data_IF_357449674346
#
_entry.id   IF_357449674346
#
_cell.length_a   1.000
_cell.length_b   1.000
_cell.length_c   1.000
_cell.angle_alpha   90.00
_cell.angle_beta   90.00
_cell.angle_gamma   90.00
#
_symmetry.space_group_name_H-M   'P 1'
#
loop_
_entity.id
_entity.type
_entity.pdbx_description
1 polymer ?
#
# COMPACT_ATOMS: atom_id res chain seq x y z
N UNK A 1 2.84 44.33 -1.25
CA UNK A 1 1.91 42.95 -1.56
C UNK A 1 2.52 42.28 -0.85
N UNK A 2 1.69 41.44 -0.08
CA UNK A 2 2.38 40.46 0.82
C UNK A 2 1.30 38.97 -0.03
N UNK A 3 2.57 38.48 -0.68
CA UNK A 3 2.03 37.40 -1.12
C UNK A 3 1.14 36.35 0.22
N UNK A 4 -0.16 35.71 -0.67
CA UNK A 4 -0.44 34.81 0.39
C UNK A 4 -0.07 34.10 0.74
N UNK A 5 0.18 33.41 2.03
CA UNK A 5 0.22 32.52 2.72
C UNK A 5 -0.30 31.09 2.17
N UNK A 6 0.58 30.54 1.78
CA UNK A 6 0.39 28.84 1.37
C UNK A 6 -0.67 28.22 2.43
N UNK A 7 -1.86 27.77 2.02
CA UNK A 7 -2.95 27.42 2.85
C UNK A 7 -2.01 26.20 2.87
N UNK A 8 -1.59 25.53 4.15
CA UNK A 8 -0.91 24.61 4.73
C UNK A 8 -1.90 23.43 4.05
N UNK A 9 -1.27 22.57 3.54
CA UNK A 9 -2.20 21.34 2.83
C UNK A 9 -1.85 20.26 4.00
N UNK A 10 -3.15 20.21 5.22
CA UNK A 10 -3.09 19.14 6.07
C UNK A 10 -3.08 17.81 6.06
N UNK A 11 -3.17 17.49 4.44
CA UNK A 11 -3.55 15.95 3.85
C UNK A 11 -2.18 15.80 4.16
N UNK A 12 -0.92 16.93 3.51
CA UNK A 12 0.54 16.56 3.06
C UNK A 12 1.14 16.35 4.57
N UNK A 13 0.62 17.63 5.51
CA UNK A 13 1.08 17.35 6.50
C UNK A 13 0.75 16.59 7.67
N UNK A 14 -0.37 15.13 7.27
CA UNK A 14 -0.71 14.37 8.20
C UNK A 14 0.08 13.11 7.38
N UNK A 15 0.54 13.27 6.10
CA UNK A 15 1.42 12.21 5.61
C UNK A 15 3.49 12.17 5.98
N UNK A 16 3.39 13.58 5.80
CA UNK A 16 4.88 13.52 6.61
C UNK A 16 4.56 13.57 8.13
N UNK A 17 3.39 13.86 8.94
CA UNK A 17 3.76 13.58 10.45
C UNK A 17 3.42 11.61 10.34
N UNK A 18 2.67 10.83 9.76
CA UNK A 18 3.00 9.53 9.82
C UNK A 18 4.05 9.05 9.00
N UNK A 19 4.98 9.61 8.15
CA UNK A 19 6.55 8.97 8.12
C UNK A 19 7.50 9.15 8.83
N UNK A 20 7.00 10.60 9.64
CA UNK A 20 8.02 10.90 10.86
C UNK A 20 7.27 10.04 12.12
N UNK A 21 6.63 9.45 11.90
CA UNK A 21 6.37 8.76 13.12
C UNK A 21 7.58 7.89 13.47
N UNK A 22 7.22 7.11 15.20
CA UNK A 22 8.59 6.09 15.34
C UNK A 22 7.96 4.92 14.54
N UNK A 23 6.78 4.61 13.97
CA UNK A 23 6.61 2.83 13.60
C UNK A 23 6.51 3.00 12.27
N UNK A 24 6.41 4.16 11.77
CA UNK A 24 6.78 4.25 10.23
C UNK A 24 8.35 3.82 10.36
N UNK A 25 9.56 4.71 10.47
CA UNK A 25 10.93 4.50 11.10
C UNK A 25 11.23 3.70 11.31
N UNK A 26 10.26 2.37 12.10
CA UNK A 26 11.15 0.93 12.31
C UNK A 26 10.96 0.11 11.32
N UNK A 27 10.07 0.68 10.64
CA UNK A 27 9.64 -0.50 9.77
C UNK A 27 10.95 -0.11 8.27
N UNK A 28 11.50 0.96 8.53
CA UNK A 28 12.17 1.67 7.23
C UNK A 28 13.42 0.76 7.92
N UNK A 29 13.88 1.09 9.17
CA UNK A 29 14.71 0.84 9.32
C UNK A 29 14.87 -1.20 9.63
N UNK A 30 13.96 -1.53 9.74
CA UNK A 30 13.76 -3.44 9.88
C UNK A 30 13.71 -3.84 8.17
N UNK A 31 13.83 -2.72 7.16
CA UNK A 31 13.66 -2.98 5.79
C UNK A 31 12.44 -3.86 5.83
N UNK A 32 11.48 -3.52 5.79
CA UNK A 32 9.97 -3.47 5.75
C UNK A 32 9.48 -3.05 4.82
N UNK A 33 9.70 -1.98 4.42
CA UNK A 33 9.83 -1.13 3.71
C UNK A 33 10.71 -0.10 3.23
N UNK A 34 10.75 0.73 2.19
CA UNK A 34 11.36 1.72 1.69
C UNK A 34 10.90 2.65 0.70
N UNK A 35 11.24 4.19 1.01
CA UNK A 35 10.62 5.10 0.20
C UNK A 35 11.22 5.15 -1.22
N UNK A 36 10.66 5.04 -2.22
CA UNK A 36 11.50 5.66 -3.33
C UNK A 36 11.26 7.13 -3.68
N UNK A 37 9.84 8.21 -3.32
CA UNK A 37 9.90 9.31 -3.38
C UNK A 37 8.75 9.67 -3.04
N UNK A 38 8.46 10.95 -2.23
CA UNK A 38 7.13 11.93 -2.25
C UNK A 38 6.82 12.93 -3.23
N UNK A 39 5.69 13.04 -3.46
CA UNK A 39 5.26 14.32 -4.30
C UNK A 39 4.33 14.40 -3.87
N UNK A 40 3.14 15.20 -2.70
CA UNK A 40 2.27 15.30 -2.61
C UNK A 40 1.10 15.24 -3.75
N UNK A 41 0.22 14.65 -3.79
CA UNK A 41 -0.25 13.12 -3.10
C UNK A 41 0.20 11.69 -3.50
N UNK A 42 1.28 11.83 -4.22
CA UNK A 42 1.64 10.59 -4.77
C UNK A 42 3.12 10.37 -3.62
N UNK A 43 2.87 8.91 -3.59
CA UNK A 43 3.94 8.15 -2.26
C UNK A 43 4.54 7.24 -3.39
N UNK A 44 5.61 6.72 -3.78
CA UNK A 44 6.06 5.62 -4.46
C UNK A 44 6.68 4.93 -2.85
N UNK A 45 6.44 3.77 -2.67
CA UNK A 45 7.17 2.64 -1.65
C UNK A 45 7.69 1.05 -2.58
N UNK A 46 8.52 0.79 -1.65
CA UNK A 46 8.71 -0.34 -1.90
C UNK A 46 8.48 -0.84 -0.74
N UNK A 47 7.71 -2.90 -0.73
CA UNK A 47 7.26 -2.97 0.14
C UNK A 47 8.26 -4.56 0.28
N UNK A 48 8.82 -5.21 1.36
CA UNK A 48 9.51 -6.20 1.20
C UNK A 48 8.45 -7.61 1.50
N UNK A 49 9.29 -8.85 0.64
CA UNK A 49 8.48 -10.11 1.32
C UNK A 49 10.01 -10.92 1.48
N UNK A 50 9.67 -12.02 2.43
CA UNK A 50 10.53 -13.15 2.34
C UNK A 50 10.36 -14.21 2.00
N UNK A 51 11.07 -14.81 1.63
CA UNK A 51 10.67 -16.29 0.97
C UNK A 51 11.34 -17.16 2.72
N UNK A 52 10.51 -18.52 2.14
CA UNK A 52 11.01 -19.87 3.27
C UNK A 52 12.37 -20.24 3.11
N UNK A 53 13.27 -19.17 2.04
CA UNK A 53 14.87 -19.98 2.28
C UNK A 53 15.35 -18.36 2.42
N UNK A 54 14.68 -17.28 3.37
CA UNK A 54 15.60 -16.21 3.90
C UNK A 54 15.89 -15.02 2.39
N UNK A 55 14.96 -15.24 1.62
CA UNK A 55 15.26 -15.01 -0.04
C UNK A 55 14.38 -13.58 -0.17
N UNK A 56 15.20 -12.10 0.29
CA UNK A 56 14.10 -11.03 0.34
C UNK A 56 13.87 -10.34 -1.24
N UNK A 57 13.17 -10.09 -1.42
CA UNK A 57 12.32 -9.18 -2.35
C UNK A 57 12.29 -8.15 -2.04
N UNK A 58 11.55 -7.05 -3.09
CA UNK A 58 10.25 -5.72 -3.14
C UNK A 58 9.74 -6.11 -4.23
N UNK A 59 8.72 -5.39 -3.64
CA UNK A 59 7.80 -5.00 -4.56
C UNK A 59 7.28 -3.39 -5.09
N UNK A 60 7.11 -3.26 -5.54
CA UNK A 60 6.65 -1.28 -5.41
C UNK A 60 5.00 -1.29 -5.62
N UNK A 61 4.50 -0.02 -4.78
CA UNK A 61 3.02 0.64 -4.74
C UNK A 61 3.05 1.80 -4.94
N UNK A 62 2.58 2.13 -5.82
CA UNK A 62 2.09 3.98 -5.87
C UNK A 62 0.95 3.60 -5.05
N UNK A 63 0.97 4.73 -4.19
CA UNK A 63 -0.43 5.58 -3.77
C UNK A 63 -0.64 7.28 -4.00
N UNK A 64 -2.08 7.04 -3.94
CA UNK A 64 -2.58 8.19 -4.11
C UNK A 64 -3.28 8.76 -2.65
N UNK A 65 -2.79 9.61 -1.96
CA UNK A 65 -3.23 9.89 -0.88
C UNK A 65 -4.01 11.46 -0.60
N UNK A 66 -4.74 11.76 -1.98
CA UNK A 66 -5.68 13.01 -2.23
C UNK A 66 -6.69 12.95 -0.98
N UNK A 67 -6.57 13.63 -0.02
CA UNK A 67 -7.68 14.34 0.96
C UNK A 67 -7.52 12.89 2.23
N UNK A 68 -6.00 12.45 2.36
CA UNK A 68 -5.76 12.01 3.64
C UNK A 68 -6.00 13.07 4.58
N UNK A 69 -5.91 12.30 6.05
CA UNK A 69 -6.33 10.98 6.62
C UNK A 69 -7.99 11.19 5.87
N UNK A 70 -8.35 11.63 5.87
CA UNK A 70 -9.88 11.86 5.89
C UNK A 70 -10.61 10.99 4.88
N UNK A 71 -9.82 10.70 3.62
CA UNK A 71 -10.21 9.92 2.48
C UNK A 71 -9.33 8.65 2.68
N UNK A 72 -10.03 7.66 2.41
CA UNK A 72 -9.14 6.21 2.15
C UNK A 72 -7.85 6.75 1.09
N UNK A 73 -6.65 6.38 1.04
CA UNK A 73 -5.76 5.91 0.00
C UNK A 73 -6.18 4.84 -1.31
N UNK A 74 -5.75 5.29 -2.42
CA UNK A 74 -5.23 4.20 -3.38
C UNK A 74 -4.14 3.58 -3.61
N UNK A 75 -4.08 2.76 -3.63
CA UNK A 75 -2.84 1.73 -4.20
C UNK A 75 -2.47 1.23 -5.19
N UNK A 76 -1.56 1.21 -5.88
CA UNK A 76 -1.54 0.70 -6.91
C UNK A 76 0.25 -0.65 -6.99
N UNK A 77 0.22 -1.31 -7.67
CA UNK A 77 1.08 -2.23 -7.77
C UNK A 77 1.84 -1.62 -8.68
N UNK A 78 3.05 -1.18 -8.80
CA UNK A 78 3.80 -0.70 -9.86
C UNK A 78 4.87 -1.07 -10.23
N UNK A 79 5.13 -1.00 -11.79
CA UNK A 79 6.83 -0.76 -12.48
C UNK A 79 7.52 0.49 -12.06
N UNK A 80 8.78 0.44 -11.15
CA UNK A 80 8.96 1.79 -10.97
C UNK A 80 10.27 2.40 -12.54
N UNK A 81 10.51 0.99 -13.08
CA UNK A 81 11.04 1.51 -14.02
C UNK A 81 10.43 2.14 -15.41
N UNK A 82 9.47 1.40 -15.83
CA UNK A 82 8.32 1.47 -16.77
C UNK A 82 7.30 2.65 -16.37
N UNK A 83 7.68 3.18 -14.96
CA UNK A 83 6.67 3.56 -14.57
C UNK A 83 5.05 3.84 -14.91
N UNK A 84 4.80 2.38 -14.44
CA UNK A 84 3.09 2.00 -15.14
C UNK A 84 2.80 1.10 -14.14
N UNK A 85 1.75 0.42 -14.17
CA UNK A 85 0.51 -0.99 -13.51
C UNK A 85 1.80 -1.65 -13.89
N UNK A 86 2.11 -2.67 -12.38
CA UNK A 86 3.13 -3.54 -13.05
C UNK A 86 1.94 -4.63 -13.30
N UNK A 87 2.17 -5.61 -15.26
CA UNK A 87 1.37 -6.72 -15.30
C UNK A 87 1.05 -7.72 -14.82
N UNK A 88 0.30 -8.42 -14.59
CA UNK A 88 -0.34 -9.14 -14.13
C UNK A 88 0.38 -10.58 -13.80
N UNK A 89 1.08 -10.76 -14.97
CA UNK A 89 1.92 -12.00 -15.26
C UNK A 89 3.36 -11.81 -13.95
N UNK A 90 3.67 -10.64 -13.71
CA UNK A 90 4.73 -10.06 -13.07
C UNK A 90 3.91 -9.80 -11.62
N UNK A 91 2.96 -9.57 -10.87
CA UNK A 91 2.33 -9.09 -9.76
C UNK A 91 2.77 -10.67 -8.77
N UNK A 92 2.96 -10.21 -7.54
CA UNK A 92 3.58 -11.76 -6.79
C UNK A 92 2.21 -12.76 -6.62
N UNK A 93 2.96 -14.20 -6.42
CA UNK A 93 2.19 -15.19 -6.56
C UNK A 93 2.24 -15.65 -5.26
N UNK A 94 1.48 -16.62 -4.68
CA UNK A 94 1.16 -17.31 -3.59
C UNK A 94 -0.24 -17.55 -2.90
N UNK A 95 -0.28 -17.72 -1.66
CA UNK A 95 -2.04 -18.23 -1.15
C UNK A 95 -3.45 -17.14 -1.66
N UNK A 96 -4.27 -18.03 -1.69
CA UNK A 96 -5.85 -17.54 -2.40
C UNK A 96 -5.44 -15.96 -1.63
N UNK A 97 -5.26 -15.61 -0.43
CA UNK A 97 -5.51 -14.22 0.25
C UNK A 97 -4.68 -13.32 -0.39
N UNK A 98 -3.17 -14.01 -0.67
CA UNK A 98 -2.69 -12.79 -1.68
C UNK A 98 -2.88 -12.59 -2.71
N UNK A 99 -2.91 -13.64 -3.87
CA UNK A 99 -3.33 -13.79 -5.06
C UNK A 99 -4.88 -12.88 -4.90
N UNK A 100 -5.99 -13.05 -4.16
CA UNK A 100 -7.36 -12.08 -4.64
C UNK A 100 -6.86 -10.51 -3.93
N UNK A 101 -6.29 -10.19 -3.22
CA UNK A 101 -5.65 -9.36 -2.88
C UNK A 101 -4.78 -8.74 -3.86
N UNK A 102 -4.01 -9.07 -5.06
CA UNK A 102 -2.80 -8.17 -5.93
C UNK A 102 -3.49 -8.73 -7.49
N UNK A 103 -4.60 -9.47 -7.54
CA UNK A 103 -5.03 -9.84 -8.91
C UNK A 103 -5.32 -8.40 -9.22
N UNK A 104 -5.34 -8.39 -11.17
CA UNK A 104 -5.69 -6.98 -11.79
C UNK A 104 -7.59 -7.37 -11.85
N UNK A 105 -7.83 -6.14 -11.42
CA UNK A 105 -9.37 -6.06 -11.39
C UNK A 105 -9.68 -4.59 -11.55
N UNK A 106 -10.86 -4.22 -11.98
CA UNK A 106 -11.53 -3.18 -12.55
C UNK A 106 -10.33 -2.03 -12.36
N UNK A 107 -10.62 -1.48 -11.47
CA UNK A 107 -9.73 0.12 -11.20
C UNK A 107 -7.87 -0.28 -11.06
N UNK A 108 -7.89 -1.85 -11.34
CA UNK A 108 -6.38 -2.06 -11.14
C UNK A 108 -5.24 -1.81 -9.54
N UNK A 109 -6.00 -1.25 -8.38
CA UNK A 109 -5.87 -0.94 -7.37
C UNK A 109 -5.82 -2.37 -6.38
N UNK A 110 -5.04 -2.24 -5.29
CA UNK A 110 -4.65 -3.51 -4.79
C UNK A 110 -6.13 -4.02 -3.78
N UNK A 111 -6.93 -4.94 -4.14
CA UNK A 111 -8.32 -5.30 -3.70
C UNK A 111 -8.31 -5.53 -2.18
N UNK A 112 -8.51 -4.57 -1.67
CA UNK A 112 -8.23 -4.15 -0.03
C UNK A 112 -9.17 -3.97 0.66
N UNK A 113 -9.65 -3.69 2.06
CA UNK A 113 -11.15 -3.05 2.38
C UNK A 113 -10.75 -1.56 2.54
N UNK A 114 -9.61 -1.22 2.80
CA UNK A 114 -9.08 0.11 3.24
C UNK A 114 -8.90 1.01 1.93
N UNK A 115 -8.75 0.21 0.72
CA UNK A 115 -8.37 0.77 -0.46
C UNK A 115 -9.64 1.65 -0.70
N UNK A 116 -9.41 2.82 -1.17
CA UNK A 116 -10.18 3.76 -1.79
C UNK A 116 -11.12 3.33 -2.85
N UNK A 117 -10.66 2.39 -3.92
CA UNK A 117 -11.60 2.25 -5.03
C UNK A 117 -11.71 0.69 -4.51
N UNK A 118 -11.31 -0.36 -4.03
CA UNK A 118 -11.83 -1.45 -3.51
C UNK A 118 -12.70 -1.62 -2.70
N UNK A 119 -12.97 -0.91 -1.38
CA UNK A 119 -13.46 -0.47 -0.35
C UNK A 119 -14.88 -1.05 -0.11
N UNK A 120 -15.81 0.19 -1.09
CA UNK A 120 -17.38 -0.27 -1.48
C UNK A 120 -17.23 -1.26 -1.79
N UNK A 121 -16.30 -2.36 -2.25
CA UNK A 121 -16.98 -3.72 -3.10
C UNK A 121 -16.65 -4.50 -2.03
N UNK A 122 -16.43 -4.59 -0.65
CA UNK A 122 -16.27 -4.94 0.51
C UNK A 122 -17.61 -4.40 1.17
N UNK A 123 -18.35 -3.46 1.06
CA UNK A 123 -19.61 -3.06 2.46
C UNK A 123 -21.09 -3.62 1.65
N UNK A 124 -21.09 -4.78 0.97
CA UNK A 124 -22.65 -4.88 0.87
C UNK A 124 -22.68 -6.25 0.78
N UNK A 125 -22.18 -7.51 1.49
CA UNK A 125 -22.48 -8.65 1.61
C UNK A 125 -22.70 -9.10 2.63
N UNK A 126 -23.63 -10.19 2.98
CA UNK A 126 -24.34 -10.99 3.88
C UNK A 126 -23.25 -11.90 4.78
N UNK A 127 -22.44 -12.20 3.48
CA UNK A 127 -21.29 -13.44 3.92
C UNK A 127 -20.17 -12.96 3.93
N UNK A 128 -19.81 -11.73 4.64
CA UNK A 128 -18.32 -11.23 4.60
C UNK A 128 -17.71 -11.88 5.64
N UNK A 129 -16.51 -12.07 5.59
CA UNK A 129 -15.25 -12.98 6.39
C UNK A 129 -15.68 -12.61 7.92
N UNK A 130 -15.45 -12.81 8.39
CA UNK A 130 -15.28 -12.21 10.26
C UNK A 130 -14.05 -11.88 10.21
N UNK A 131 -13.95 -10.43 10.95
CA UNK A 131 -13.04 -9.78 10.93
C UNK A 131 -12.41 -8.44 10.11
N UNK A 132 -13.89 -8.81 8.61
CA UNK A 132 -12.74 -7.48 7.84
C UNK A 132 -13.00 -6.17 7.85
N UNK A 133 -13.84 -6.48 9.13
CA UNK A 133 -14.61 -4.85 9.30
C UNK A 133 -13.01 -4.40 9.88
N UNK A 134 -12.23 -4.73 10.67
CA UNK A 134 -11.17 -4.42 10.80
C UNK A 134 -9.83 -3.79 9.82
N UNK A 135 -10.23 -4.16 8.61
CA UNK A 135 -9.47 -3.39 7.94
C UNK A 135 -9.78 -2.50 6.91
N UNK A 136 -11.32 -2.04 7.08
CA UNK A 136 -11.70 -0.69 6.70
C UNK A 136 -10.79 0.40 7.22
N UNK A 137 -10.83 1.28 6.20
CA UNK A 137 -10.32 2.49 6.60
C UNK A 137 -10.93 3.62 7.26
N UNK A 138 -10.11 4.33 8.23
CA UNK A 138 -10.96 5.46 8.87
C UNK A 138 -9.53 6.44 9.34
N UNK A 139 -10.29 7.61 9.21
CA UNK A 139 -9.35 8.92 9.18
C UNK A 139 -8.36 8.83 10.61
N UNK A 140 -8.90 7.68 11.43
CA UNK A 140 -7.02 7.80 12.72
C UNK A 140 -6.77 6.35 12.46
N UNK A 141 -6.59 6.24 11.43
CA UNK A 141 -5.63 5.00 10.67
C UNK A 141 -4.26 6.10 10.20
N UNK A 142 -3.24 5.42 10.13
CA UNK A 142 -1.98 6.07 9.65
C UNK A 142 -1.64 5.51 8.62
N UNK A 143 -0.52 5.44 7.54
CA UNK A 143 0.14 5.15 6.51
C UNK A 143 0.59 3.51 7.07
N UNK A 144 1.00 3.12 8.48
CA UNK A 144 1.97 2.20 8.64
C UNK A 144 0.91 1.08 8.59
N UNK A 145 -0.49 1.38 9.17
CA UNK A 145 -1.48 0.19 8.88
C UNK A 145 -1.70 -0.43 7.80
N UNK A 146 -1.49 0.14 6.75
CA UNK A 146 -1.64 0.13 5.34
C UNK A 146 -0.11 -0.99 4.99
N UNK A 147 1.14 -0.09 4.89
CA UNK A 147 2.13 -1.44 4.87
C UNK A 147 2.76 -1.93 5.47
N UNK A 148 1.92 -2.49 6.57
CA UNK A 148 2.02 -3.51 7.94
C UNK A 148 1.18 -4.36 7.08
N UNK A 149 0.03 -4.03 6.74
CA UNK A 149 -1.56 -5.21 6.01
C UNK A 149 -0.77 -5.56 4.85
N UNK A 150 0.16 -4.69 3.75
CA UNK A 150 0.35 -4.89 2.99
C UNK A 150 1.89 -6.42 2.89
N UNK A 151 2.78 -5.83 3.59
CA UNK A 151 4.14 -6.81 3.90
C UNK A 151 3.63 -7.74 4.97
N UNK A 152 2.76 -8.06 5.85
CA UNK A 152 2.22 -9.31 6.24
C UNK A 152 1.33 -10.42 4.76
N UNK A 153 0.71 -9.12 4.11
CA UNK A 153 -0.24 -10.20 2.94
C UNK A 153 0.83 -10.88 1.77
N UNK A 154 2.05 -9.87 1.60
CA UNK A 154 3.18 -10.35 1.11
C UNK A 154 4.66 -11.09 1.48
N UNK A 155 4.07 -11.94 2.99
CA UNK A 155 4.55 -12.74 3.31
C UNK A 155 3.32 -14.08 4.03
N UNK A 156 2.45 -13.72 3.75
CA UNK A 156 1.17 -15.28 3.68
C UNK A 156 1.91 -16.14 2.86
N UNK A 157 3.46 -16.82 2.74
CA UNK A 157 3.74 -17.48 1.83
C UNK A 157 4.23 -17.04 0.45
N UNK A 158 5.48 -16.13 -0.06
CA UNK A 158 5.61 -16.01 -1.29
C UNK A 158 6.71 -16.53 -1.32
N UNK A 159 6.33 -16.40 -3.35
CA UNK A 159 7.30 -17.41 -4.07
C UNK A 159 6.89 -18.53 -4.53
N UNK A 160 5.75 -18.80 -5.36
CA UNK A 160 5.33 -19.60 -6.50
C UNK A 160 5.05 -18.41 -7.44
N UNK A 161 6.23 -17.58 -8.41
CA UNK A 161 5.74 -17.16 -9.65
C UNK A 161 5.51 -15.43 -9.18
N UNK A 162 6.58 -14.79 -9.73
CA UNK A 162 6.32 -13.22 -10.11
C UNK A 162 7.53 -12.26 -9.77
N UNK A 163 7.98 -11.56 -10.46
CA UNK A 163 9.12 -10.52 -10.80
C UNK A 163 9.00 -9.77 -9.54
N UNK A 164 9.38 -10.16 -8.45
CA UNK A 164 10.08 -9.31 -7.70
C UNK A 164 11.13 -9.03 -7.62
N UNK A 165 12.01 -7.80 -7.41
CA UNK A 165 12.81 -7.36 -7.27
C UNK A 165 14.11 -7.86 -6.25
N UNK A 166 15.31 -8.30 -6.07
CA UNK A 166 16.40 -8.59 -5.75
C UNK A 166 16.34 -6.53 -4.50
N UNK A 167 16.24 -7.10 -3.16
CA UNK A 167 16.83 -6.19 -2.21
C UNK A 167 18.01 -5.50 -1.88
#
# INVERSE_FOLDING_TARGET
>A
MAEPAAIANTAQTAVLKDMASARFRLGVKRAFWRVHGYEHPILFMAISSTNAKEEVREFDFKFDLEGFPGAAPAAWIWDMKENALLPGALRPIGCRRLSEAIKEWGSYTVYRPWDRLAGPHFSGGSNQPQGIANFFWHSTRDLTFILEDLHELLNLEAFVGGAGQAA
#
